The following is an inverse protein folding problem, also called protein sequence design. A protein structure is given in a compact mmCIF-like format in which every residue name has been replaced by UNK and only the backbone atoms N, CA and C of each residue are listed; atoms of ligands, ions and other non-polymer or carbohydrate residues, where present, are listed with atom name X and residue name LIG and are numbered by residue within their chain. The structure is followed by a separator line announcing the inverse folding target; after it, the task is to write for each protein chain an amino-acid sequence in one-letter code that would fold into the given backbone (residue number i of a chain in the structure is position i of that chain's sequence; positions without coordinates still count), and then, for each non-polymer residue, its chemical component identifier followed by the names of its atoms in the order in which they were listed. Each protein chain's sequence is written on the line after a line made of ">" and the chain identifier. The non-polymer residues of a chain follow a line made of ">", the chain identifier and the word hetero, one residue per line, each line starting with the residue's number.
data_IF_973936145241
#
_entry.id   IF_973936145241
#
_cell.length_a   1.000
_cell.length_b   1.000
_cell.length_c   1.000
_cell.angle_alpha   90.00
_cell.angle_beta   90.00
_cell.angle_gamma   90.00
#
_symmetry.space_group_name_H-M   'P 1'
#
loop_
_entity.id
_entity.type
_entity.pdbx_description
1 polymer ?
#
# COMPACT_ATOMS: atom_id res chain seq x y z
N UNK A 1 -37.58 11.48 24.27
CA UNK A 1 -37.21 11.61 22.75
C UNK A 1 -36.24 11.06 21.89
N UNK A 2 -36.19 10.53 21.31
CA UNK A 2 -35.44 10.24 20.56
C UNK A 2 -34.09 10.21 20.26
N UNK A 3 -33.40 10.70 21.02
CA UNK A 3 -32.06 10.76 20.80
C UNK A 3 -31.31 10.00 19.24
N UNK A 4 -31.27 10.58 18.03
CA UNK A 4 -30.60 10.29 16.69
C UNK A 4 -29.10 10.67 16.55
N UNK A 5 -28.43 9.03 17.21
CA UNK A 5 -27.41 9.05 16.66
C UNK A 5 -26.31 9.71 15.88
N UNK A 6 -25.91 10.92 16.17
CA UNK A 6 -25.17 11.35 15.17
C UNK A 6 -23.81 10.61 14.40
N UNK A 7 -23.45 10.42 13.49
CA UNK A 7 -22.26 9.40 13.27
C UNK A 7 -21.40 10.55 12.41
N UNK A 8 -20.27 10.34 12.46
CA UNK A 8 -18.91 11.05 12.21
C UNK A 8 -19.14 10.95 10.11
N UNK A 9 -19.33 12.03 9.93
CA UNK A 9 -19.37 11.39 8.12
C UNK A 9 -17.94 11.30 7.52
N UNK A 10 -17.01 11.16 8.45
CA UNK A 10 -15.13 10.95 7.90
C UNK A 10 -14.98 9.10 8.42
N UNK A 11 -15.77 9.15 9.28
CA UNK A 11 -15.18 7.35 10.10
C UNK A 11 -16.41 6.75 10.36
N UNK A 12 -17.87 6.97 10.37
CA UNK A 12 -19.08 6.36 10.38
C UNK A 12 -18.91 6.10 12.52
N UNK A 13 -18.03 6.43 12.56
CA UNK A 13 -17.85 6.63 14.01
C UNK A 13 -18.91 7.04 15.21
N UNK A 14 -19.55 6.68 15.67
CA UNK A 14 -20.77 7.26 16.81
C UNK A 14 -20.28 8.83 17.45
N UNK A 15 -20.96 9.72 17.49
CA UNK A 15 -20.60 11.19 18.14
C UNK A 15 -21.66 11.54 19.39
N UNK A 16 -21.26 12.10 20.31
CA UNK A 16 -21.76 12.68 20.86
C UNK A 16 -22.33 13.94 20.62
N UNK A 17 -24.05 13.88 20.93
CA UNK A 17 -24.67 14.94 20.83
C UNK A 17 -23.47 16.26 21.29
N UNK A 18 -23.93 17.35 20.44
CA UNK A 18 -22.85 18.36 20.36
C UNK A 18 -21.25 18.49 20.40
N UNK A 19 -20.68 17.15 19.90
CA UNK A 19 -18.75 17.03 19.30
C UNK A 19 -18.81 18.14 18.33
N UNK A 20 -17.98 18.73 18.28
CA UNK A 20 -17.42 19.58 17.33
C UNK A 20 -16.03 19.12 16.41
N UNK A 21 -16.20 17.66 17.08
CA UNK A 21 -14.84 16.81 16.91
C UNK A 21 -14.95 15.62 16.99
N UNK A 22 -14.62 14.82 16.46
CA UNK A 22 -14.67 13.33 16.15
C UNK A 22 -13.90 12.71 17.13
N UNK A 23 -14.74 11.73 18.04
CA UNK A 23 -13.40 11.82 19.46
C UNK A 23 -12.58 10.20 18.73
N UNK A 24 -13.11 9.74 17.46
CA UNK A 24 -12.11 8.56 16.86
C UNK A 24 -11.02 9.28 15.93
N UNK A 25 -11.00 10.55 14.72
CA UNK A 25 -10.34 10.99 13.73
C UNK A 25 -10.50 12.07 13.97
N UNK A 26 -10.53 12.80 15.15
CA UNK A 26 -10.81 14.36 15.34
C UNK A 26 -11.23 15.43 14.04
N UNK A 27 -11.91 14.66 13.58
CA UNK A 27 -12.54 15.17 12.27
C UNK A 27 -13.65 16.58 12.70
N UNK A 28 -13.29 17.38 12.34
CA UNK A 28 -14.32 18.77 12.48
C UNK A 28 -15.91 18.19 11.78
N UNK A 29 -17.05 18.62 12.51
CA UNK A 29 -17.84 18.36 12.16
C UNK A 29 -18.84 19.28 11.08
N UNK A 30 -17.89 20.22 10.48
CA UNK A 30 -19.17 21.34 9.54
C UNK A 30 -17.50 21.60 8.92
N UNK A 31 -16.21 20.89 8.76
CA UNK A 31 -15.21 21.33 8.33
C UNK A 31 -15.14 20.42 6.89
N UNK A 32 -16.00 20.52 5.39
CA UNK A 32 -15.87 19.88 4.51
C UNK A 32 -14.36 19.25 4.10
N UNK A 33 -13.11 20.26 4.32
CA UNK A 33 -11.83 19.85 4.02
C UNK A 33 -11.26 19.24 5.20
N UNK A 34 -11.75 19.58 6.29
CA UNK A 34 -11.40 18.05 7.60
C UNK A 34 -11.80 16.96 7.06
N UNK A 35 -10.04 16.46 6.48
CA UNK A 35 -10.07 15.01 6.47
C UNK A 35 -9.71 14.32 7.77
N UNK A 36 -10.57 13.36 7.54
CA UNK A 36 -9.62 12.30 9.22
C UNK A 36 -8.41 12.08 9.39
N UNK A 37 -7.61 12.33 10.18
CA UNK A 37 -6.16 11.58 9.80
C UNK A 37 -6.20 10.67 10.24
N UNK A 38 -6.97 9.64 9.24
CA UNK A 38 -6.84 8.62 9.35
C UNK A 38 -5.17 8.45 8.87
N UNK A 39 -4.04 8.10 9.38
CA UNK A 39 -3.40 7.09 8.91
C UNK A 39 -3.36 5.57 7.97
N UNK A 40 -4.37 5.32 8.71
CA UNK A 40 -4.66 4.12 8.45
C UNK A 40 -6.10 3.59 6.98
N UNK A 41 -5.92 2.79 6.32
CA UNK A 41 -6.64 2.33 5.41
C UNK A 41 -7.78 1.54 6.04
N UNK A 42 -9.38 1.73 6.00
CA UNK A 42 -9.75 1.32 6.36
C UNK A 42 -10.65 -0.21 6.08
N UNK A 43 -9.92 -0.70 4.87
CA UNK A 43 -10.11 -2.42 4.39
C UNK A 43 -9.15 -2.95 4.70
N UNK A 44 -7.60 -2.30 4.05
CA UNK A 44 -6.56 -3.49 4.53
C UNK A 44 -5.88 -3.50 5.98
N UNK A 45 -6.47 -2.31 6.62
CA UNK A 45 -5.52 -1.91 7.78
C UNK A 45 -4.44 -1.66 7.79
N UNK A 46 -3.61 -1.30 6.43
CA UNK A 46 -2.46 -0.74 6.41
C UNK A 46 -2.22 0.82 6.55
N UNK A 47 -1.36 1.06 6.40
CA UNK A 47 -1.30 2.99 6.28
C UNK A 47 -2.10 2.98 4.82
N UNK A 48 -2.18 4.52 4.86
CA UNK A 48 -2.99 5.09 3.80
C UNK A 48 -2.06 5.59 2.54
N UNK A 49 -2.64 6.21 1.29
CA UNK A 49 -2.21 6.54 0.44
C UNK A 49 -1.30 7.87 0.75
N UNK A 50 -2.05 8.85 1.65
CA UNK A 50 -1.47 10.02 2.46
C UNK A 50 -0.10 9.89 3.31
N UNK A 51 -0.67 9.18 4.08
CA UNK A 51 0.59 8.82 4.76
C UNK A 51 1.62 7.96 3.89
N UNK A 52 1.98 7.35 3.37
CA UNK A 52 2.34 6.23 2.51
C UNK A 52 3.59 7.39 2.08
N UNK A 53 2.89 8.18 1.19
CA UNK A 53 3.44 9.06 0.23
C UNK A 53 4.08 10.18 1.29
N UNK A 54 3.89 10.61 1.98
CA UNK A 54 4.92 11.37 3.48
C UNK A 54 5.55 10.84 3.61
N UNK A 55 5.44 9.41 3.89
CA UNK A 55 6.61 8.79 4.47
C UNK A 55 7.94 8.40 3.48
N UNK A 56 7.43 8.01 2.49
CA UNK A 56 9.00 8.25 1.13
C UNK A 56 9.26 9.26 0.89
N UNK A 57 8.53 10.62 1.07
CA UNK A 57 8.98 11.67 0.90
C UNK A 57 10.47 11.89 1.71
N UNK A 58 9.73 11.37 2.91
CA UNK A 58 10.55 11.97 4.52
C UNK A 58 11.49 11.00 4.57
N UNK A 59 11.75 9.50 4.50
CA UNK A 59 12.67 8.94 4.06
C UNK A 59 14.06 8.98 3.17
N UNK A 60 13.18 9.52 1.91
CA UNK A 60 13.89 9.76 0.48
C UNK A 60 15.02 11.30 1.19
N UNK A 61 14.23 12.27 1.74
CA UNK A 61 15.41 13.33 2.33
C UNK A 61 16.08 12.47 3.21
N UNK A 62 15.96 11.82 4.24
CA UNK A 62 16.73 11.08 5.38
C UNK A 62 17.79 10.50 4.22
N UNK A 63 17.70 9.12 3.23
CA UNK A 63 18.29 8.70 2.61
C UNK A 63 19.57 10.01 1.73
N UNK A 64 19.24 10.81 1.07
CA UNK A 64 19.99 11.79 0.41
C UNK A 64 20.94 12.55 1.12
N UNK A 65 20.42 12.78 2.56
CA UNK A 65 21.10 13.36 3.76
C UNK A 65 22.38 12.60 4.39
N UNK A 66 21.92 11.32 4.32
CA UNK A 66 23.06 10.05 5.31
C UNK A 66 23.69 9.70 4.44
N UNK A 67 23.11 9.76 2.81
CA UNK A 67 23.79 8.87 2.02
C UNK A 67 23.84 7.25 1.71
N UNK A 68 22.74 6.72 2.43
CA UNK A 68 21.72 5.50 2.47
C UNK A 68 20.96 5.42 0.66
N UNK A 69 21.09 4.33 0.51
CA UNK A 69 20.08 4.05 -0.54
C UNK A 69 18.41 3.99 0.08
N UNK A 70 17.87 4.25 -0.56
CA UNK A 70 16.56 3.62 -0.38
C UNK A 70 15.41 3.25 -1.54
N UNK A 71 14.73 1.89 -1.32
CA UNK A 71 13.76 1.39 -2.73
C UNK A 71 12.41 1.87 -2.37
N UNK A 72 11.87 1.48 -2.94
CA UNK A 72 10.20 1.73 -3.04
C UNK A 72 9.60 0.22 -3.76
N UNK A 73 8.73 -0.89 -3.30
CA UNK A 73 8.11 -1.85 -4.31
C UNK A 73 6.70 -1.39 -4.53
N UNK A 74 6.41 -0.85 -5.53
CA UNK A 74 4.60 -0.62 -5.76
C UNK A 74 4.25 -2.13 -6.37
N UNK A 75 3.20 -2.90 -5.71
CA UNK A 75 2.55 -4.12 -5.94
C UNK A 75 1.53 -3.90 -6.23
N UNK A 76 0.59 -4.54 -7.71
CA UNK A 76 -0.64 -4.76 -7.67
C UNK A 76 -0.68 -6.51 -7.66
N UNK A 77 -2.54 -6.61 -7.61
CA UNK A 77 -2.78 -8.59 -7.68
C UNK A 77 -3.20 -8.37 -8.90
N UNK A 78 -2.39 -9.44 -9.46
CA UNK A 78 -2.84 -9.65 -10.76
C UNK A 78 -4.43 -10.47 -10.72
N UNK A 79 -4.81 -10.00 -12.44
CA UNK A 79 -6.14 -10.02 -12.70
C UNK A 79 -6.98 -10.51 -11.39
N UNK A 80 -7.11 -9.09 -10.65
CA UNK A 80 -7.79 -8.24 -9.87
C UNK A 80 -9.32 -8.64 -10.37
N UNK A 81 -9.68 -7.96 -11.64
CA UNK A 81 -10.69 -7.93 -12.12
C UNK A 81 -11.58 -8.94 -11.87
N UNK A 82 -10.83 -10.23 -12.24
CA UNK A 82 -11.64 -11.40 -12.82
C UNK A 82 -12.06 -11.87 -11.15
N UNK A 83 -11.11 -11.39 -10.08
CA UNK A 83 -11.42 -11.69 -8.73
C UNK A 83 -12.51 -11.14 -8.06
N UNK A 84 -12.40 -9.96 -8.83
CA UNK A 84 -13.77 -8.51 -7.87
C UNK A 84 -15.13 -9.62 -9.26
N UNK A 85 -15.05 -9.28 -10.34
CA UNK A 85 -16.75 -10.26 -10.94
C UNK A 85 -17.01 -11.26 -10.34
N UNK A 86 -16.02 -12.31 -10.03
CA UNK A 86 -16.91 -13.86 -9.44
C UNK A 86 -17.05 -14.13 -7.82
N UNK A 87 -16.63 -13.08 -7.24
CA UNK A 87 -16.59 -13.50 -5.70
C UNK A 87 -17.35 -12.05 -4.86
N UNK A 88 -17.59 -10.79 -5.90
CA UNK A 88 -18.23 -9.35 -5.12
C UNK A 88 -17.00 -8.75 -4.17
N UNK A 89 -18.13 -7.20 -3.63
CA UNK A 89 -17.16 -6.81 -2.83
C UNK A 89 -16.65 -7.02 -1.69
N UNK A 90 -17.14 -7.88 -1.13
CA UNK A 90 -17.11 -8.47 0.18
C UNK A 90 -15.86 -9.28 0.47
N UNK A 91 -15.79 -10.38 -0.21
CA UNK A 91 -14.86 -11.38 -0.62
C UNK A 91 -13.57 -10.69 -1.08
N UNK A 92 -13.48 -9.72 -1.91
CA UNK A 92 -12.25 -9.17 -2.77
C UNK A 92 -12.37 -8.14 -1.37
N UNK A 93 -12.87 -8.04 -0.45
CA UNK A 93 -12.25 -6.99 0.89
C UNK A 93 -11.67 -7.55 1.82
N UNK A 94 -11.97 -9.11 1.83
CA UNK A 94 -11.49 -9.92 2.96
C UNK A 94 -10.01 -9.99 1.86
N UNK A 95 -10.13 -10.65 1.02
CA UNK A 95 -8.89 -10.97 -0.39
C UNK A 95 -7.59 -9.73 0.31
N UNK A 96 -8.32 -8.32 0.08
CA UNK A 96 -7.11 -7.63 0.10
C UNK A 96 -6.84 -7.55 2.27
N UNK A 97 -7.70 -7.93 2.59
CA UNK A 97 -6.77 -7.88 4.61
C UNK A 97 -6.09 -8.69 4.28
N UNK A 98 -6.34 -10.35 3.81
CA UNK A 98 -5.56 -11.47 3.99
C UNK A 98 -3.69 -10.75 3.37
N UNK A 99 -3.86 -10.72 2.16
CA UNK A 99 -2.86 -9.76 1.67
C UNK A 99 -2.32 -8.72 1.80
N UNK A 100 -3.02 -8.28 2.93
CA UNK A 100 -2.23 -7.07 3.79
C UNK A 100 -1.62 -7.18 4.57
N UNK A 101 -1.90 -8.44 5.26
CA UNK A 101 -1.16 -9.11 6.63
C UNK A 101 -0.27 -10.09 6.18
N UNK A 102 0.12 -11.09 4.58
CA UNK A 102 1.00 -11.64 4.18
C UNK A 102 1.96 -10.41 4.21
N UNK A 103 1.64 -9.61 3.11
CA UNK A 103 2.22 -8.27 2.84
C UNK A 103 3.47 -7.71 4.22
N UNK A 104 2.53 -7.05 4.87
CA UNK A 104 3.09 -7.08 6.02
C UNK A 104 3.84 -7.83 7.00
N UNK A 105 3.76 -9.21 7.25
CA UNK A 105 4.60 -10.08 7.57
C UNK A 105 5.87 -11.02 6.85
N UNK A 106 6.13 -10.38 5.28
CA UNK A 106 6.70 -10.88 4.80
C UNK A 106 8.16 -9.88 4.32
N UNK A 107 7.60 -8.56 4.83
CA UNK A 107 8.91 -7.35 5.27
C UNK A 107 9.63 -6.94 6.55
N UNK A 108 10.79 -6.25 6.78
CA UNK A 108 11.19 -6.03 8.29
C UNK A 108 10.58 -4.85 8.57
N UNK A 109 10.78 -4.91 10.25
CA UNK A 109 10.31 -4.69 11.08
C UNK A 109 10.34 -3.11 10.57
N UNK A 110 11.74 -2.61 9.69
CA UNK A 110 11.93 -1.35 9.70
C UNK A 110 11.38 -1.24 8.35
N UNK A 111 10.49 -1.69 7.96
CA UNK A 111 10.04 -1.34 6.43
C UNK A 111 9.13 -1.19 7.03
N UNK A 112 7.62 -0.41 5.70
CA UNK A 112 6.34 0.14 5.98
C UNK A 112 5.65 -0.42 5.11
N UNK A 113 4.71 -0.82 4.80
CA UNK A 113 3.67 -1.31 4.04
C UNK A 113 2.45 -0.67 4.32
N UNK A 114 2.12 -0.07 2.79
CA UNK A 114 1.34 0.64 2.30
C UNK A 114 -0.11 0.53 1.55
N UNK A 115 -1.34 1.16 1.46
CA UNK A 115 -2.22 0.71 0.52
C UNK A 115 -2.41 2.29 -0.25
N UNK A 116 -1.90 1.75 -1.45
CA UNK A 116 -2.41 3.07 -2.65
C UNK A 116 -3.65 3.03 -3.01
N UNK A 117 -4.95 2.78 -2.34
CA UNK A 117 -6.02 2.21 -2.91
C UNK A 117 -6.51 1.22 -4.03
N UNK A 118 -5.63 1.39 -5.04
CA UNK A 118 -5.79 -0.09 -5.56
C UNK A 118 -4.33 -1.15 -5.41
N UNK A 119 -3.01 -0.62 -5.21
CA UNK A 119 -1.83 -1.18 -5.10
C UNK A 119 -1.61 -1.12 -3.97
N UNK A 120 -0.87 -2.01 -3.51
CA UNK A 120 0.26 -1.80 -1.91
C UNK A 120 1.44 -1.19 -2.49
N UNK A 121 2.24 -0.56 -1.44
CA UNK A 121 3.76 0.29 -1.48
C UNK A 121 4.40 -0.34 0.06
N UNK A 122 5.45 -0.96 -0.60
CA UNK A 122 6.53 -1.72 0.97
C UNK A 122 7.63 0.02 0.18
N UNK A 123 7.57 0.47 1.36
CA UNK A 123 9.07 1.45 1.90
C UNK A 123 10.16 0.63 2.38
N UNK A 124 10.81 0.35 1.07
CA UNK A 124 12.48 -0.02 2.15
C UNK A 124 13.39 0.55 2.22
N UNK A 125 13.65 1.31 3.46
CA UNK A 125 14.85 2.31 4.00
C UNK A 125 16.00 1.78 3.98
N UNK A 126 17.09 1.80 3.37
CA UNK A 126 18.74 1.58 4.03
C UNK A 126 18.74 0.47 2.59
N UNK A 127 18.05 0.33 1.98
CA UNK A 127 18.16 -0.76 0.89
C UNK A 127 18.45 -0.33 -0.40
N UNK A 128 19.51 -0.83 -1.35
CA UNK A 128 19.97 -0.73 -2.46
C UNK A 128 18.70 -1.67 -3.37
N UNK A 129 18.80 -1.51 -4.63
CA UNK A 129 18.01 -2.23 -5.51
C UNK A 129 18.20 -4.15 -5.91
N UNK A 130 19.66 -4.16 -5.48
CA UNK A 130 19.64 -5.62 -5.21
C UNK A 130 19.31 -6.28 -3.74
N UNK A 131 19.15 -5.40 -2.75
CA UNK A 131 18.48 -5.98 -2.20
C UNK A 131 16.77 -5.81 -1.76
N UNK A 132 16.12 -4.74 -2.58
CA UNK A 132 14.89 -4.56 -2.62
C UNK A 132 14.60 -6.32 -3.71
N UNK A 133 15.35 -6.11 -4.49
CA UNK A 133 15.05 -7.54 -5.73
C UNK A 133 14.78 -9.03 -4.58
N UNK A 134 15.59 -9.07 -3.36
CA UNK A 134 15.42 -9.61 -2.67
C UNK A 134 14.28 -9.92 -1.65
N UNK A 135 13.70 -8.72 -1.24
CA UNK A 135 12.34 -8.36 -0.64
C UNK A 135 11.48 -8.52 -1.42
N UNK A 136 11.44 -8.49 -2.57
CA UNK A 136 10.29 -8.40 -3.87
C UNK A 136 10.19 -10.12 -3.91
N UNK A 137 11.58 -10.52 -3.84
CA UNK A 137 11.23 -12.02 -3.84
C UNK A 137 10.60 -12.90 -2.64
N UNK A 138 10.78 -12.37 -1.67
CA UNK A 138 10.72 -12.63 -0.11
C UNK A 138 8.80 -12.78 -0.53
N UNK A 139 8.42 -11.72 -0.73
CA UNK A 139 7.01 -10.93 -0.84
C UNK A 139 6.00 -11.95 -2.04
N UNK A 140 6.73 -12.06 -2.97
CA UNK A 140 6.17 -12.92 -4.18
C UNK A 140 5.62 -14.38 -3.30
N UNK A 141 7.17 -15.14 -2.81
CA UNK A 141 6.49 -16.27 -2.34
C UNK A 141 6.29 -16.09 -0.97
N UNK A 142 5.87 -15.91 -0.44
CA UNK A 142 5.08 -15.50 0.50
C UNK A 142 3.37 -15.02 0.45
N UNK A 143 3.20 -14.39 -0.93
CA UNK A 143 1.96 -14.52 -1.48
C UNK A 143 1.49 -15.92 -2.43
N UNK A 144 2.48 -16.72 -2.76
CA UNK A 144 1.62 -17.76 -3.39
C UNK A 144 2.04 -18.65 -2.79
N UNK A 145 2.39 -18.91 -1.72
CA UNK A 145 2.26 -19.71 -0.71
C UNK A 145 1.47 -19.65 0.41
N UNK A 146 0.97 -18.33 0.65
CA UNK A 146 -0.62 -18.31 1.19
C UNK A 146 -1.36 -19.44 1.01
N UNK A 147 -2.29 -19.74 1.82
CA UNK A 147 -3.93 -20.18 1.63
C UNK A 147 -4.59 -19.14 1.89
N UNK A 148 -5.00 -18.50 1.34
CA UNK A 148 -6.35 -17.87 1.40
C UNK A 148 -7.47 -18.29 1.60
N UNK A 149 -8.42 -18.14 2.88
CA UNK A 149 -9.34 -18.06 3.23
C UNK A 149 -10.57 -17.47 2.44
N UNK A 150 -10.69 -16.25 1.80
CA UNK A 150 -11.68 -15.71 1.59
C UNK A 150 -11.90 -16.44 0.22
N UNK A 151 -11.30 -17.40 -0.38
CA UNK A 151 -12.02 -17.90 -1.58
C UNK A 151 -12.81 -19.06 -1.73
N UNK A 152 -12.62 -19.48 -0.26
CA UNK A 152 -13.17 -20.90 0.12
C UNK A 152 -12.42 -21.87 -0.31
N UNK A 153 -11.73 -21.99 -0.76
CA UNK A 153 -10.40 -22.78 -1.91
C UNK A 153 -10.67 -22.78 -3.18
N UNK A 154 -10.82 -22.15 -4.21
CA UNK A 154 -11.26 -22.09 -5.11
C UNK A 154 -10.09 -20.43 -5.99
N UNK A 155 -9.19 -19.73 -4.93
CA UNK A 155 -8.06 -19.02 -5.38
C UNK A 155 -7.03 -19.75 -4.80
N UNK A 156 -6.60 -21.02 -6.49
CA UNK A 156 -5.84 -21.61 -6.41
C UNK A 156 -4.21 -21.37 -6.71
N UNK A 157 -4.65 -20.10 -7.46
CA UNK A 157 -3.37 -18.80 -7.46
C UNK A 157 -3.58 -17.38 -7.47
N UNK A 158 -2.97 -16.90 -6.25
CA UNK A 158 -3.25 -15.34 -6.01
C UNK A 158 -1.38 -15.03 -6.06
N UNK A 159 -1.38 -14.53 -7.18
CA UNK A 159 0.59 -13.61 -7.14
C UNK A 159 0.40 -12.24 -7.59
N UNK A 160 1.07 -12.07 -7.73
CA UNK A 160 1.64 -9.97 -7.58
C UNK A 160 2.10 -9.65 -8.75
N UNK A 161 2.17 -8.30 -9.42
CA UNK A 161 3.13 -8.02 -10.63
C UNK A 161 3.68 -6.86 -9.34
N UNK A 162 4.91 -6.60 -9.56
CA UNK A 162 5.66 -5.62 -8.61
C UNK A 162 6.24 -4.17 -9.61
N UNK A 163 6.76 -3.08 -9.04
CA UNK A 163 6.89 -2.19 -9.98
C UNK A 163 8.49 -1.94 -8.65
N UNK A 164 9.24 -1.59 -9.52
CA UNK A 164 10.81 -1.31 -8.10
C UNK A 164 11.30 -0.40 -8.52
N UNK A 165 11.40 1.12 -7.57
CA UNK A 165 12.74 1.75 -7.82
C UNK A 165 13.23 2.15 -6.50
N UNK A 166 14.80 2.64 -6.79
CA UNK A 166 15.51 3.39 -5.75
C UNK A 166 16.18 4.06 -5.86
N UNK A 167 16.15 5.51 -4.95
CA UNK A 167 17.18 6.28 -5.38
C UNK A 167 18.55 5.36 -4.36
N UNK A 168 19.58 5.84 -5.49
CA UNK A 168 20.92 5.62 -4.69
C UNK A 168 21.86 7.23 -5.03
N UNK A 169 21.47 7.87 -3.56
CA UNK A 169 21.86 9.43 -3.27
C UNK A 169 23.35 9.27 -3.79
N UNK A 170 23.98 8.91 -4.18
CA UNK A 170 25.68 8.78 -4.70
C UNK A 170 25.43 8.68 -6.38
N UNK A 171 24.39 8.84 -6.62
CA UNK A 171 23.83 8.05 -8.34
C UNK A 171 23.22 8.93 -8.97
N UNK A 172 21.99 9.65 -8.17
CA UNK A 172 20.80 9.88 -8.30
C UNK A 172 20.45 11.02 -7.68
N UNK A 173 19.61 12.29 -8.32
CA UNK A 173 19.13 13.26 -7.10
C UNK A 173 17.47 12.90 -6.68
N UNK A 174 17.00 13.22 -5.94
CA UNK A 174 15.59 12.87 -5.40
C UNK A 174 14.93 12.55 -6.66
N UNK A 175 14.28 11.62 -6.47
CA UNK A 175 12.82 11.46 -7.71
C UNK A 175 11.87 10.73 -6.87
N UNK A 176 10.53 10.99 -7.84
CA UNK A 176 9.12 10.53 -7.06
C UNK A 176 9.04 8.75 -7.42
N UNK A 177 9.54 8.29 -5.91
CA UNK A 177 9.94 6.63 -5.99
C UNK A 177 8.19 6.19 -6.33
N UNK A 178 7.39 6.30 -5.69
CA UNK A 178 6.39 5.55 -5.89
C UNK A 178 5.91 5.95 -7.00
N UNK A 179 5.52 6.74 -7.98
CA UNK A 179 5.80 7.11 -9.25
C UNK A 179 6.41 6.37 -10.32
N UNK A 180 7.57 6.71 -10.01
CA UNK A 180 8.63 5.66 -10.92
C UNK A 180 8.15 4.15 -10.66
N UNK A 181 8.17 3.69 -9.62
CA UNK A 181 7.56 1.85 -8.96
C UNK A 181 6.12 2.02 -10.16
N UNK A 182 5.63 3.19 -9.93
CA UNK A 182 4.31 2.59 -10.19
C UNK A 182 4.34 2.86 -12.33
N UNK A 183 4.84 3.39 -12.53
CA UNK A 183 5.18 3.23 -13.96
C UNK A 183 5.41 1.91 -14.60
N UNK A 184 6.86 1.61 -13.58
CA UNK A 184 7.40 0.10 -13.93
C UNK A 184 6.55 -0.55 -14.30
N UNK A 185 5.43 -1.17 -12.76
CA UNK A 185 4.59 -1.79 -13.05
C UNK A 185 3.73 -1.98 -14.22
N UNK A 186 3.03 -1.13 -14.58
CA UNK A 186 2.00 -0.60 -15.29
C UNK A 186 2.58 -0.79 -16.92
N UNK A 187 3.74 0.00 -17.06
CA UNK A 187 4.45 -0.54 -18.07
C UNK A 187 4.60 -2.43 -18.79
N UNK A 188 5.75 -2.79 -17.44
CA UNK A 188 5.94 -3.98 -17.61
C UNK A 188 4.81 -5.23 -17.83
N UNK A 189 3.81 -4.94 -16.63
CA UNK A 189 2.38 -5.54 -16.46
C UNK A 189 2.38 -6.54 -18.21
N UNK A 190 2.70 -5.86 -19.38
CA UNK A 190 2.07 -5.93 -20.26
C UNK A 190 3.02 -7.06 -21.39
N UNK A 191 4.37 -7.20 -20.50
CA UNK A 191 5.32 -8.25 -20.50
C UNK A 191 5.10 -9.70 -19.66
N UNK A 192 4.43 -9.70 -19.19
CA UNK A 192 3.20 -11.13 -18.44
C UNK A 192 3.06 -10.18 -16.84
N UNK A 193 2.19 -11.28 -15.86
CA UNK A 193 2.29 -11.20 -14.80
C UNK A 193 3.02 -11.58 -13.34
N UNK A 194 3.15 -11.85 -12.42
CA UNK A 194 3.99 -12.96 -11.71
C UNK A 194 5.21 -12.07 -11.72
N UNK A 195 5.56 -11.08 -11.74
CA UNK A 195 7.13 -10.96 -11.73
C UNK A 195 7.58 -9.58 -10.94
N UNK A 196 8.64 -8.79 -11.00
CA UNK A 196 9.05 -7.64 -10.89
C UNK A 196 9.54 -6.74 -11.79
N UNK A 197 9.15 -5.79 -12.47
CA UNK A 197 9.60 -4.73 -13.31
C UNK A 197 10.04 -3.71 -12.75
N UNK A 198 11.29 -3.62 -13.34
CA UNK A 198 12.49 -2.62 -13.24
C UNK A 198 12.19 -0.69 -13.93
N UNK A 199 11.84 0.15 -13.73
CA UNK A 199 12.20 1.76 -14.33
C UNK A 199 13.21 1.45 -15.77
N UNK A 200 12.99 1.73 -16.30
CA UNK A 200 13.22 1.39 -17.65
C UNK A 200 14.15 2.69 -17.94
N UNK A 201 15.49 2.79 -17.59
CA UNK A 201 16.60 4.01 -17.89
C UNK A 201 16.38 4.53 -18.90
N UNK A 202 15.68 5.97 -19.14
CA UNK A 202 15.31 6.87 -20.56
C UNK A 202 16.93 6.98 -20.64
N UNK A 203 17.13 6.20 -21.83
CA UNK A 203 18.29 6.64 -22.59
C UNK A 203 18.29 8.32 -22.61
#
# INVERSE_FOLDING_TARGET
>A
MISTAIHCGACGARMEPGANYCSNCATGRDDPNTRALFVVDGTTGLFNDAFTGALVDHETSRAMRYKRPISVLVAMLDHSEFIANDHGPAQSADLLRELAEVLAGAVRDIDTVGYLGDRFCMVLPETDQAGAMVAADKVMHAVAAHQYAAGHGQWERITLSLGLATVNPDRMGRQDLIQSATLALMDGRSDGSNKVHLVSQMS
#
